data_IF_068390633411
#
_entry.id   IF_068390633411
#
_cell.length_a   1.000
_cell.length_b   1.000
_cell.length_c   1.000
_cell.angle_alpha   90.00
_cell.angle_beta   90.00
_cell.angle_gamma   90.00
#
_symmetry.space_group_name_H-M   'P 1'
#
loop_
_entity.id
_entity.type
_entity.pdbx_description
1 polymer ?
#
# COMPACT_ATOMS: atom_id res chain seq x y z
N UNK A 1 13.85 30.18 -18.95
CA UNK A 1 14.42 28.83 -18.78
C UNK A 1 14.35 28.69 -17.72
N UNK A 2 13.77 27.67 -17.10
CA UNK A 2 14.30 26.18 -16.25
C UNK A 2 13.45 24.90 -16.71
N UNK A 3 14.49 24.44 -16.12
CA UNK A 3 15.04 22.50 -16.45
C UNK A 3 13.41 21.87 -16.51
N UNK A 4 13.15 20.94 -17.61
CA UNK A 4 12.51 19.81 -16.92
C UNK A 4 13.35 18.31 -17.21
N UNK A 5 13.52 18.20 -15.82
CA UNK A 5 14.17 16.87 -15.55
C UNK A 5 12.54 16.00 -15.53
N UNK A 6 13.21 15.63 -16.81
CA UNK A 6 12.88 13.62 -17.02
C UNK A 6 12.23 12.67 -15.74
N UNK A 7 11.00 12.71 -15.83
CA UNK A 7 10.42 11.71 -15.12
C UNK A 7 10.17 10.84 -16.16
N UNK A 8 10.69 10.61 -17.21
CA UNK A 8 10.12 9.34 -18.47
C UNK A 8 11.42 8.46 -18.00
N UNK A 9 12.52 8.95 -18.25
CA UNK A 9 13.82 7.87 -17.91
C UNK A 9 14.00 7.15 -16.50
N UNK A 10 13.27 7.85 -15.89
CA UNK A 10 13.09 6.72 -14.48
C UNK A 10 12.52 5.62 -14.33
N UNK A 11 10.83 5.70 -14.93
CA UNK A 11 10.15 4.40 -15.49
C UNK A 11 10.48 3.62 -15.94
N UNK A 12 11.10 4.40 -17.20
CA UNK A 12 12.43 3.29 -18.06
C UNK A 12 13.46 2.62 -17.43
N UNK A 13 13.90 2.53 -16.81
CA UNK A 13 14.86 2.35 -16.07
C UNK A 13 14.60 0.74 -14.85
N UNK A 14 13.41 1.49 -14.30
CA UNK A 14 12.89 0.24 -13.25
C UNK A 14 12.06 -0.73 -14.00
N UNK A 15 11.62 -0.47 -15.00
CA UNK A 15 11.02 -1.91 -16.00
C UNK A 15 11.81 -2.67 -16.20
N UNK A 16 13.59 -2.38 -16.81
CA UNK A 16 13.99 -2.71 -17.57
C UNK A 16 15.22 -3.25 -16.14
N UNK A 17 14.90 -2.71 -14.89
CA UNK A 17 15.75 -3.52 -13.55
C UNK A 17 14.94 -4.92 -13.10
N UNK A 18 13.79 -4.76 -12.95
CA UNK A 18 13.10 -6.53 -12.70
C UNK A 18 12.88 -7.57 -13.23
N UNK A 19 13.83 -7.21 -14.81
CA UNK A 19 14.00 -8.17 -15.55
C UNK A 19 15.29 -8.68 -15.42
N UNK A 20 16.37 -8.59 -14.61
CA UNK A 20 17.29 -9.07 -14.59
C UNK A 20 17.83 -9.46 -12.96
N UNK A 21 17.15 -9.63 -12.16
CA UNK A 21 17.57 -9.80 -10.54
C UNK A 21 17.11 -11.36 -10.44
N UNK A 22 16.23 -11.43 -10.79
CA UNK A 22 14.95 -12.46 -10.15
C UNK A 22 15.43 -13.59 -9.24
N UNK A 23 16.74 -14.44 -8.86
CA UNK A 23 16.79 -15.54 -8.62
C UNK A 23 16.91 -15.50 -7.41
N UNK A 24 17.71 -14.13 -6.87
CA UNK A 24 17.64 -13.85 -5.49
C UNK A 24 16.71 -13.45 -4.38
N UNK A 25 15.74 -12.38 -5.28
CA UNK A 25 14.89 -12.00 -4.77
C UNK A 25 13.97 -13.01 -4.03
N UNK A 26 13.33 -13.77 -5.20
CA UNK A 26 11.95 -14.71 -5.02
C UNK A 26 12.66 -15.76 -4.13
N UNK A 27 14.10 -16.39 -3.17
CA UNK A 27 14.33 -17.22 -2.39
C UNK A 27 14.27 -16.26 -1.21
N UNK A 28 14.37 -15.35 -0.99
CA UNK A 28 14.25 -13.93 0.35
C UNK A 28 12.80 -13.67 0.74
N UNK A 29 11.98 -13.29 -0.61
CA UNK A 29 10.56 -12.63 -0.29
C UNK A 29 9.98 -13.97 0.65
N UNK A 30 10.33 -15.59 0.48
CA UNK A 30 9.58 -16.03 1.63
C UNK A 30 9.76 -15.99 2.88
N UNK A 31 11.44 -16.21 3.34
CA UNK A 31 12.09 -15.97 4.34
C UNK A 31 11.89 -14.71 5.38
N UNK A 32 11.97 -13.99 4.78
CA UNK A 32 11.63 -12.37 4.90
C UNK A 32 9.85 -11.84 4.88
N UNK A 33 9.23 -12.28 4.57
CA UNK A 33 7.99 -12.27 4.77
C UNK A 33 7.40 -13.11 6.36
N UNK A 34 7.72 -14.43 6.18
CA UNK A 34 8.02 -15.15 7.61
C UNK A 34 8.65 -14.78 8.51
N UNK A 35 9.49 -13.47 8.23
CA UNK A 35 10.10 -12.79 9.65
C UNK A 35 9.16 -11.69 10.02
N UNK A 36 8.82 -10.92 9.35
CA UNK A 36 7.75 -10.04 8.98
C UNK A 36 6.40 -10.24 9.85
N UNK A 37 5.94 -11.49 9.91
CA UNK A 37 4.85 -11.85 10.28
C UNK A 37 4.39 -12.06 11.97
N UNK A 38 4.97 -12.42 12.56
CA UNK A 38 4.69 -12.24 13.90
C UNK A 38 4.97 -10.71 14.34
N UNK A 39 5.12 -9.86 13.37
CA UNK A 39 5.06 -8.49 14.17
C UNK A 39 3.85 -7.66 13.28
N UNK A 40 3.06 -8.51 12.63
CA UNK A 40 1.98 -8.22 12.14
C UNK A 40 1.97 -7.09 10.66
N UNK A 41 3.32 -7.16 10.42
CA UNK A 41 4.02 -6.10 9.03
C UNK A 41 3.79 -7.27 7.96
N UNK A 42 4.15 -6.49 6.73
CA UNK A 42 3.69 -7.48 5.43
C UNK A 42 4.97 -6.90 4.38
N UNK A 43 5.36 -7.27 3.95
CA UNK A 43 6.80 -7.28 2.75
C UNK A 43 5.71 -6.55 1.74
N UNK A 44 6.04 -5.20 1.59
CA UNK A 44 5.95 -4.77 0.04
C UNK A 44 6.67 -4.77 -0.84
N UNK A 45 7.69 -4.34 -0.64
CA UNK A 45 9.15 -4.72 -2.01
C UNK A 45 9.86 -5.24 -0.90
N UNK A 46 11.19 -5.94 -2.69
CA UNK A 46 11.94 -6.45 -1.79
C UNK A 46 12.81 -5.94 -3.58
N UNK A 47 14.50 -5.56 -3.18
CA UNK A 47 15.09 -4.99 -4.15
C UNK A 47 16.55 -5.37 -3.38
N UNK A 48 17.38 -6.51 -4.20
CA UNK A 48 18.78 -6.84 -3.68
C UNK A 48 19.73 -5.77 -5.34
N UNK A 49 20.66 -5.52 -4.50
CA UNK A 49 21.69 -4.91 -5.16
C UNK A 49 23.24 -4.92 -5.05
N UNK A 50 23.70 -5.43 -6.28
CA UNK A 50 25.28 -5.37 -6.29
C UNK A 50 25.72 -4.17 -6.03
N UNK A 51 26.58 -3.60 -4.67
CA UNK A 51 26.92 -2.27 -4.77
C UNK A 51 29.21 -2.86 -4.41
N UNK A 52 29.26 -2.44 -5.40
CA UNK A 52 31.26 -3.35 -5.48
C UNK A 52 31.08 -4.60 -4.61
N UNK A 53 31.76 -4.57 -3.87
CA UNK A 53 32.27 -5.84 -3.32
C UNK A 53 31.01 -6.55 -2.61
N UNK A 54 30.14 -5.37 -2.31
CA UNK A 54 28.96 -6.21 -0.75
C UNK A 54 27.64 -6.24 -1.76
N UNK A 55 26.41 -6.36 -0.84
CA UNK A 55 25.10 -6.46 -1.38
C UNK A 55 24.31 -5.02 -0.79
N UNK A 56 23.37 -4.18 -1.37
CA UNK A 56 22.30 -4.15 -0.80
C UNK A 56 20.87 -4.51 -0.80
N UNK A 57 20.39 -5.13 0.54
CA UNK A 57 18.85 -5.29 0.34
C UNK A 57 18.23 -4.72 1.20
N UNK A 58 17.12 -4.32 -0.12
CA UNK A 58 16.19 -3.05 0.30
C UNK A 58 14.61 -3.34 0.33
N UNK A 59 13.87 -3.40 1.61
CA UNK A 59 13.35 -4.48 1.91
C UNK A 59 12.39 -2.53 2.31
N UNK A 60 10.83 -2.99 2.17
CA UNK A 60 9.72 -2.03 1.94
C UNK A 60 8.96 -2.84 2.70
N UNK A 61 8.45 -2.37 4.18
CA UNK A 61 7.60 -2.84 4.77
C UNK A 61 6.36 -2.13 5.13
N UNK A 62 4.97 -2.55 4.95
CA UNK A 62 3.73 -1.79 5.13
C UNK A 62 2.94 -2.78 6.56
N UNK A 63 1.88 -2.42 6.97
CA UNK A 63 1.02 -2.24 7.81
C UNK A 63 -0.35 -1.89 7.45
N UNK A 64 -1.24 -2.75 7.99
CA UNK A 64 -3.37 -2.07 7.30
C UNK A 64 -3.46 -1.06 7.95
N UNK A 65 -2.99 -0.66 9.40
CA UNK A 65 -2.87 0.28 9.52
C UNK A 65 -1.68 1.68 9.68
N UNK A 66 -0.83 0.89 8.82
CA UNK A 66 0.24 2.29 9.14
C UNK A 66 1.37 2.06 10.34
N UNK A 67 2.52 1.78 9.33
CA UNK A 67 3.62 1.46 10.12
C UNK A 67 4.59 2.90 10.55
N UNK A 68 4.87 2.59 12.06
CA UNK A 68 5.57 3.56 12.70
C UNK A 68 7.43 3.01 13.07
N UNK A 69 8.42 4.26 13.18
CA UNK A 69 9.71 3.69 13.62
C UNK A 69 9.94 2.66 14.46
N UNK A 70 9.26 2.16 15.21
CA UNK A 70 9.70 1.23 16.01
C UNK A 70 9.24 -0.20 15.71
N UNK A 71 8.06 -0.18 14.91
CA UNK A 71 7.96 -1.27 14.00
C UNK A 71 8.75 -1.36 12.63
N UNK A 72 9.08 -0.65 12.16
CA UNK A 72 10.23 -0.56 11.03
C UNK A 72 11.77 -1.09 11.93
N UNK A 73 11.73 -0.41 13.19
CA UNK A 73 13.02 -1.32 13.77
C UNK A 73 13.11 -2.77 13.93
N UNK A 74 12.02 -2.75 14.55
CA UNK A 74 11.58 -4.50 14.92
C UNK A 74 11.78 -5.39 13.78
N UNK A 75 11.03 -4.58 12.45
CA UNK A 75 11.28 -5.40 11.60
C UNK A 75 12.42 -6.01 10.81
N UNK A 76 13.44 -4.12 10.84
CA UNK A 76 14.91 -4.21 10.49
C UNK A 76 15.34 -5.36 11.38
N UNK A 77 15.23 -5.56 12.85
CA UNK A 77 15.80 -6.53 13.89
C UNK A 77 15.56 -7.86 13.35
N UNK A 78 14.36 -8.69 13.55
CA UNK A 78 13.75 -9.74 12.80
C UNK A 78 14.42 -10.09 11.52
N UNK A 79 14.35 -8.94 10.19
CA UNK A 79 14.79 -9.11 9.00
C UNK A 79 16.34 -9.77 9.11
N UNK A 80 17.16 -8.79 9.55
CA UNK A 80 18.38 -8.52 10.17
C UNK A 80 18.74 -10.17 10.44
N UNK A 81 18.51 -10.63 11.70
CA UNK A 81 18.41 -12.14 12.57
C UNK A 81 18.37 -13.10 11.05
N UNK A 82 16.74 -13.30 10.68
CA UNK A 82 16.41 -14.11 9.43
C UNK A 82 17.28 -14.39 8.29
N UNK A 83 18.07 -13.15 7.90
CA UNK A 83 18.80 -13.03 6.54
C UNK A 83 20.47 -13.33 7.51
N UNK A 84 20.57 -13.22 8.47
CA UNK A 84 21.78 -13.92 9.14
C UNK A 84 22.30 -15.40 9.74
N UNK A 85 21.20 -15.92 9.48
CA UNK A 85 20.93 -16.98 10.09
C UNK A 85 20.37 -17.81 8.67
N UNK A 86 20.11 -17.88 7.87
CA UNK A 86 20.37 -17.96 6.75
C UNK A 86 21.59 -18.14 5.83
N UNK A 87 22.39 -17.46 5.53
CA UNK A 87 23.45 -16.58 5.12
C UNK A 87 24.69 -17.70 6.17
N UNK A 88 24.05 -17.90 7.40
CA UNK A 88 25.66 -18.87 7.89
C UNK A 88 25.30 -20.32 8.04
N UNK A 89 24.04 -20.94 7.54
CA UNK A 89 23.60 -22.31 7.10
C UNK A 89 23.94 -22.82 5.90
N UNK A 90 25.38 -23.77 5.84
CA UNK A 90 26.20 -23.67 4.80
C UNK A 90 25.42 -24.65 3.74
N UNK A 91 24.94 -24.36 2.43
CA UNK A 91 24.52 -24.79 1.68
C UNK A 91 25.65 -25.89 1.17
N UNK A 92 25.64 -27.30 0.73
CA UNK A 92 26.20 -28.06 0.35
C UNK A 92 27.97 -28.14 -0.36
N UNK A 93 28.45 -28.29 0.78
CA UNK A 93 29.98 -27.79 0.48
C UNK A 93 30.88 -26.58 0.02
N UNK A 94 30.03 -25.25 0.41
CA UNK A 94 30.03 -24.33 -0.13
C UNK A 94 30.69 -23.14 1.62
N UNK A 95 30.89 -22.35 0.89
CA UNK A 95 31.88 -20.92 1.86
C UNK A 95 30.75 -20.11 2.75
N UNK A 96 30.59 -20.05 3.77
CA UNK A 96 30.04 -19.35 4.80
C UNK A 96 29.81 -17.75 3.79
N UNK A 97 28.53 -17.36 4.02
CA UNK A 97 28.33 -16.36 2.48
C UNK A 97 27.51 -16.27 1.86
N UNK A 98 27.15 -17.82 1.76
CA UNK A 98 26.17 -18.57 0.72
C UNK A 98 25.26 -17.85 -0.13
N UNK A 99 24.33 -17.23 0.49
CA UNK A 99 23.29 -16.19 0.17
C UNK A 99 23.25 -15.16 -0.92
N UNK A 100 24.72 -14.48 -0.21
CA UNK A 100 24.87 -12.78 -0.98
C UNK A 100 26.38 -12.88 -1.58
N UNK A 101 27.32 -13.77 -1.32
CA UNK A 101 28.82 -13.83 -2.17
C UNK A 101 29.47 -12.83 -0.90
N UNK A 102 29.27 -12.43 0.10
CA UNK A 102 30.25 -11.63 1.03
C UNK A 102 29.06 -10.57 1.65
N UNK A 103 29.32 -9.55 2.64
CA UNK A 103 29.14 -8.66 3.16
C UNK A 103 27.47 -8.04 2.87
N UNK A 104 26.64 -7.83 3.17
CA UNK A 104 25.63 -7.17 3.00
C UNK A 104 24.99 -6.25 4.20
N UNK A 105 24.15 -4.77 3.43
CA UNK A 105 23.75 -3.63 3.68
C UNK A 105 21.81 -3.68 3.78
N UNK A 106 21.36 -4.02 5.16
CA UNK A 106 19.91 -4.03 4.89
C UNK A 106 19.79 -2.76 4.88
N UNK A 107 18.45 -2.01 4.22
CA UNK A 107 17.86 -0.86 4.33
C UNK A 107 16.70 -1.11 4.53
N UNK A 108 15.53 -1.46 5.94
CA UNK A 108 14.59 -1.31 5.55
C UNK A 108 13.32 -0.05 6.34
N UNK A 109 12.73 0.40 5.43
CA UNK A 109 11.74 1.71 4.99
C UNK A 109 10.44 1.10 4.78
N UNK A 110 9.65 2.28 5.35
CA UNK A 110 7.97 2.29 4.80
C UNK A 110 8.00 2.62 3.29
N UNK A 111 6.66 2.15 2.98
CA UNK A 111 6.24 3.38 1.62
C UNK A 111 6.97 4.42 1.92
N UNK A 112 7.48 4.88 0.23
CA UNK A 112 7.52 6.40 0.14
C UNK A 112 6.01 7.04 0.31
N UNK A 113 6.31 8.13 1.26
CA UNK A 113 4.86 9.00 1.15
C UNK A 113 4.44 10.48 -0.41
N UNK A 114 5.66 10.28 -0.83
CA UNK A 114 5.26 10.39 -2.30
C UNK A 114 4.36 9.74 -3.31
N UNK A 115 4.24 8.50 -3.25
CA UNK A 115 3.23 8.08 -3.99
C UNK A 115 1.91 8.23 -4.19
N UNK A 116 1.51 9.23 -5.33
CA UNK A 116 0.19 10.03 -5.57
C UNK A 116 -0.62 8.74 -5.60
N UNK A 117 -1.76 9.33 -4.77
CA UNK A 117 -3.00 8.43 -4.50
C UNK A 117 -4.06 8.64 -5.51
N UNK A 118 -3.46 7.94 -7.16
CA UNK A 118 -4.38 8.34 -8.40
C UNK A 118 -5.97 7.16 -8.79
N UNK A 119 -5.63 6.03 -8.25
CA UNK A 119 -6.78 4.94 -8.38
C UNK A 119 -7.47 4.98 -7.47
N UNK A 120 -8.98 4.29 -7.81
CA UNK A 120 -9.62 3.77 -6.08
C UNK A 120 -9.04 2.62 -5.19
N UNK A 121 -7.82 2.09 -5.78
CA UNK A 121 -7.46 0.72 -5.02
C UNK A 121 -5.93 1.55 -4.03
N UNK A 122 -5.77 2.46 -4.58
CA UNK A 122 -4.64 3.15 -3.82
C UNK A 122 -5.03 4.20 -2.45
N UNK A 123 -6.26 4.58 -2.53
CA UNK A 123 -7.12 5.12 -1.59
C UNK A 123 -7.66 4.11 -0.76
N UNK A 124 -8.14 2.73 -1.07
CA UNK A 124 -8.39 1.80 -0.20
C UNK A 124 -7.24 1.09 0.40
N UNK A 125 -5.87 1.03 0.13
CA UNK A 125 -4.91 0.91 1.04
C UNK A 125 -4.11 1.74 1.76
N UNK A 126 -4.90 3.26 1.29
CA UNK A 126 -4.69 4.10 2.44
C UNK A 126 -5.66 4.18 3.83
N UNK A 127 -6.71 3.33 3.62
CA UNK A 127 -7.53 3.47 4.79
C UNK A 127 -6.95 3.79 6.14
N UNK A 128 -7.55 4.87 6.84
CA UNK A 128 -7.17 5.06 7.99
C UNK A 128 -5.57 5.82 7.80
N UNK A 129 -5.39 6.23 6.74
CA UNK A 129 -4.04 6.96 6.87
C UNK A 129 -4.37 8.34 7.18
N UNK A 130 -3.49 9.71 7.51
CA UNK A 130 -3.59 10.79 6.91
C UNK A 130 -3.17 10.48 5.65
N UNK A 131 -4.06 11.44 5.40
CA UNK A 131 -3.49 12.40 3.66
C UNK A 131 -3.46 13.68 3.12
N UNK A 132 -3.19 14.45 2.40
CA UNK A 132 -3.10 15.24 2.33
C UNK A 132 -3.54 15.12 0.84
N UNK A 133 -4.26 16.22 0.25
CA UNK A 133 -5.18 16.20 -1.10
C UNK A 133 -5.42 17.62 -1.79
N UNK A 134 -4.48 17.59 -2.78
CA UNK A 134 -4.45 19.20 -3.41
C UNK A 134 -5.90 18.60 -4.14
N UNK A 135 -6.76 20.22 -3.94
CA UNK A 135 -8.24 20.12 -5.31
C UNK A 135 -8.13 20.32 -6.16
N UNK A 136 -9.24 20.31 -7.03
CA UNK A 136 -8.81 20.96 -8.72
C UNK A 136 -9.67 22.46 -8.46
N UNK A 137 -10.73 22.27 -7.77
CA UNK A 137 -11.02 23.79 -7.38
C UNK A 137 -10.21 24.75 -6.69
N UNK A 138 -8.82 23.97 -6.36
CA UNK A 138 -8.06 25.02 -5.67
C UNK A 138 -8.02 24.46 -3.79
N UNK A 139 -7.03 24.98 -3.26
CA UNK A 139 -7.22 24.53 -1.71
C UNK A 139 -6.56 22.96 -1.27
N UNK A 140 -6.78 22.41 -0.29
CA UNK A 140 -5.57 21.36 0.41
C UNK A 140 -6.79 21.35 1.30
N UNK A 141 -6.89 19.64 1.74
CA UNK A 141 -7.75 19.26 2.57
C UNK A 141 -7.02 17.77 3.23
N UNK A 142 -7.06 18.19 4.49
CA UNK A 142 -5.89 17.02 4.58
C UNK A 142 -6.79 16.30 5.73
N UNK A 143 -7.24 14.97 5.80
CA UNK A 143 -8.04 14.25 6.43
C UNK A 143 -7.39 12.82 6.55
N UNK A 144 -8.32 12.25 7.42
CA UNK A 144 -8.04 10.65 7.40
C UNK A 144 -8.91 9.21 6.61
N UNK A 145 -8.24 9.01 5.99
CA UNK A 145 -9.03 7.87 4.54
C UNK A 145 -10.01 7.20 5.86
N UNK A 146 -11.27 7.43 5.06
CA UNK A 146 -12.50 6.11 5.79
C UNK A 146 -13.09 5.12 4.29
N UNK A 147 -14.16 5.33 4.33
CA UNK A 147 -14.84 4.46 3.52
C UNK A 147 -14.88 4.60 1.69
N UNK A 148 -14.31 3.87 1.07
CA UNK A 148 -13.79 4.15 -0.33
C UNK A 148 -14.60 3.44 -1.33
N UNK A 149 -15.31 3.83 -2.58
CA UNK A 149 -15.80 3.23 -3.21
C UNK A 149 -15.52 3.08 -4.77
N UNK A 150 -16.14 3.08 -6.11
CA UNK A 150 -15.42 3.32 -7.33
C UNK A 150 -15.06 4.71 -7.77
N UNK A 151 -16.34 5.31 -6.82
CA UNK A 151 -16.58 7.04 -7.71
C UNK A 151 -15.61 7.91 -6.52
N UNK A 152 -15.29 7.57 -5.42
CA UNK A 152 -14.51 8.74 -4.36
C UNK A 152 -14.16 8.33 -3.28
N UNK A 153 -13.66 8.53 -1.92
CA UNK A 153 -13.49 8.23 -0.76
C UNK A 153 -13.76 9.02 0.26
N UNK A 154 -14.12 8.77 1.55
CA UNK A 154 -14.52 9.89 2.91
C UNK A 154 -13.71 9.99 3.11
N UNK A 155 -13.44 11.17 3.95
CA UNK A 155 -11.89 11.64 4.92
C UNK A 155 -12.67 12.21 6.07
N UNK A 156 -12.65 11.55 6.75
CA UNK A 156 -12.48 12.81 8.23
C UNK A 156 -11.36 13.79 8.48
N UNK A 157 -12.26 15.44 8.53
CA UNK A 157 -11.20 16.07 8.54
C UNK A 157 -12.16 16.85 9.50
N UNK A 158 -10.95 17.38 10.62
CA UNK A 158 -11.50 17.80 12.13
C UNK A 158 -13.25 17.25 12.54
N UNK A 159 -12.96 15.95 12.62
CA UNK A 159 -13.90 15.10 13.26
C UNK A 159 -15.03 14.66 12.16
N UNK A 160 -15.37 15.64 11.33
CA UNK A 160 -16.22 15.91 10.38
C UNK A 160 -16.11 14.59 9.21
N UNK A 161 -16.86 13.84 8.70
CA UNK A 161 -17.19 12.98 7.85
C UNK A 161 -17.24 13.65 6.74
N UNK A 162 -16.64 14.05 5.60
CA UNK A 162 -16.71 14.76 4.14
C UNK A 162 -16.40 13.53 2.99
N UNK A 163 -17.11 13.53 2.28
CA UNK A 163 -17.01 12.70 0.84
C UNK A 163 -15.96 13.87 -0.31
N UNK A 164 -15.56 12.91 -0.75
CA UNK A 164 -14.42 13.65 -1.74
C UNK A 164 -14.70 12.68 -2.66
N UNK A 165 -15.09 13.32 -4.06
CA UNK A 165 -14.78 12.08 -5.49
C UNK A 165 -13.68 12.66 -5.84
N UNK A 166 -13.13 11.22 -6.69
CA UNK A 166 -11.82 11.35 -7.12
C UNK A 166 -11.58 12.54 -8.38
N UNK A 167 -12.64 12.64 -8.84
CA UNK A 167 -12.19 13.41 -9.95
C UNK A 167 -12.20 15.19 -9.03
N UNK A 168 -12.26 15.34 -7.62
CA UNK A 168 -12.18 16.29 -7.23
C UNK A 168 -10.54 16.87 -7.03
N UNK A 169 -10.13 15.67 -7.21
CA UNK A 169 -8.52 15.52 -6.52
C UNK A 169 -7.56 16.10 -7.45
N UNK A 170 -7.06 17.11 -7.26
CA UNK A 170 -5.84 16.87 -8.36
C UNK A 170 -4.63 16.45 -8.09
N UNK A 171 -4.03 15.98 -6.89
CA UNK A 171 -3.10 15.41 -6.38
C UNK A 171 -3.07 14.96 -4.61
N UNK A 172 -2.67 14.00 -4.58
CA UNK A 172 -3.02 13.24 -2.97
C UNK A 172 -1.89 12.32 -2.38
N UNK A 173 -0.92 12.64 -1.11
CA UNK A 173 -0.02 12.02 -0.44
C UNK A 173 -0.56 11.18 0.55
N UNK A 174 -0.12 10.37 0.86
CA UNK A 174 0.09 10.27 2.46
C UNK A 174 0.91 10.64 3.64
N UNK A 175 0.09 11.41 4.54
CA UNK A 175 1.17 11.93 5.40
C UNK A 175 1.88 10.89 6.38
N UNK A 176 3.17 11.40 7.28
CA UNK A 176 3.28 10.84 7.84
C UNK A 176 2.68 11.15 9.43
N UNK A 177 2.54 10.24 10.48
CA UNK A 177 2.01 10.21 11.21
C UNK A 177 3.16 9.68 12.28
N UNK A 178 3.74 10.49 13.14
CA UNK A 178 4.30 9.69 14.64
C UNK A 178 3.44 9.49 16.30
N UNK A 179 2.61 10.00 15.66
CA UNK A 179 1.87 9.44 16.87
C UNK A 179 0.59 8.67 16.59
N UNK A 180 0.11 7.68 17.38
CA UNK A 180 -1.29 6.68 17.02
C UNK A 180 -2.06 7.60 16.70
N UNK A 181 -3.31 7.31 15.65
CA UNK A 181 -4.59 8.05 15.60
C UNK A 181 -5.46 8.09 16.95
N UNK A 182 -6.28 9.23 16.81
CA UNK A 182 -7.04 9.60 18.26
C UNK A 182 -8.24 7.71 18.34
N UNK A 183 -8.43 7.14 18.94
CA UNK A 183 -9.46 6.30 19.00
C UNK A 183 -11.15 6.73 18.89
N UNK A 184 -11.33 7.98 19.02
CA UNK A 184 -12.47 8.53 18.91
C UNK A 184 -12.50 8.55 17.27
N UNK A 185 -11.29 9.18 16.46
CA UNK A 185 -11.45 8.88 14.64
C UNK A 185 -11.17 7.85 14.19
N UNK A 186 -10.67 6.85 14.88
CA UNK A 186 -11.00 5.36 14.35
C UNK A 186 -12.22 5.27 14.75
N UNK A 187 -13.29 5.20 15.48
CA UNK A 187 -14.41 4.96 15.76
C UNK A 187 -15.54 5.69 14.76
N UNK A 188 -15.13 6.43 14.28
CA UNK A 188 -16.07 7.04 13.82
C UNK A 188 -15.84 7.26 12.02
N UNK A 189 -14.82 6.56 11.73
CA UNK A 189 -14.41 5.63 10.62
C UNK A 189 -15.16 4.35 10.50
N UNK A 190 -14.85 3.64 11.69
CA UNK A 190 -15.36 2.18 11.65
C UNK A 190 -16.84 2.09 11.57
N UNK A 191 -17.80 3.51 12.04
CA UNK A 191 -19.26 3.60 11.79
C UNK A 191 -20.02 3.96 10.83
N UNK A 192 -19.04 4.89 10.13
CA UNK A 192 -18.81 5.11 8.63
C UNK A 192 -19.13 3.74 7.71
N UNK A 193 -18.07 3.23 7.94
CA UNK A 193 -17.68 1.85 7.14
C UNK A 193 -19.11 1.17 6.92
N UNK A 194 -19.18 0.94 8.48
CA UNK A 194 -20.17 0.22 8.74
C UNK A 194 -21.82 0.46 8.31
N UNK A 195 -21.90 1.54 8.23
CA UNK A 195 -22.57 2.12 7.59
C UNK A 195 -23.26 2.04 5.75
N UNK A 196 -21.91 2.12 4.97
CA UNK A 196 -21.97 1.99 3.66
C UNK A 196 -21.78 0.06 3.21
N UNK A 197 -21.52 -0.50 4.14
CA UNK A 197 -21.98 -2.03 3.95
C UNK A 197 -23.27 -2.16 3.72
N UNK A 198 -24.42 -1.60 4.39
CA UNK A 198 -25.58 -1.87 4.87
C UNK A 198 -26.60 -1.40 3.35
N UNK A 199 -25.85 -0.12 2.96
CA UNK A 199 -26.34 0.76 2.02
C UNK A 199 -26.12 -0.42 1.02
N UNK A 200 -24.93 -0.53 0.52
CA UNK A 200 -24.03 -1.63 -1.04
C UNK A 200 -24.88 -3.01 -0.80
N UNK A 201 -25.07 -3.80 0.45
CA UNK A 201 -25.99 -4.93 0.46
C UNK A 201 -27.72 -4.59 0.53
N UNK A 202 -28.02 -3.30 0.16
CA UNK A 202 -29.66 -3.34 0.03
C UNK A 202 -30.00 -2.37 -1.69
N UNK A 203 -29.16 -2.56 -2.69
CA UNK A 203 -29.41 -2.31 -3.73
C UNK A 203 -29.51 -3.21 -4.36
N UNK A 204 -28.59 -4.23 -3.91
CA UNK A 204 -28.77 -6.03 -4.64
C UNK A 204 -30.22 -6.33 -4.91
N UNK A 205 -31.20 -5.78 -3.74
CA UNK A 205 -32.82 -6.42 -3.24
C UNK A 205 -33.54 -5.50 -4.35
N UNK A 206 -33.08 -4.53 -4.86
CA UNK A 206 -33.86 -3.86 -5.64
C UNK A 206 -33.94 -4.16 -7.05
N UNK A 207 -33.06 -4.08 -7.59
CA UNK A 207 -32.48 -4.23 -9.00
C UNK A 207 -33.17 -5.72 -9.59
N UNK A 208 -33.85 -6.74 -9.10
CA UNK A 208 -34.28 -7.65 -9.86
C UNK A 208 -35.76 -7.45 -9.54
N UNK A 209 -36.52 -6.73 -9.18
CA UNK A 209 -37.75 -6.49 -9.33
C UNK A 209 -38.71 -5.70 -10.01
N UNK A 210 -37.50 -5.12 -11.21
CA UNK A 210 -37.88 -4.05 -12.71
C UNK A 210 -38.73 -4.95 -13.89
N UNK A 211 -37.52 -6.07 -14.16
CA UNK A 211 -37.47 -6.87 -14.91
C UNK A 211 -39.02 -7.85 -15.75
N UNK A 212 -39.97 -8.14 -14.66
CA UNK A 212 -41.18 -9.08 -15.55
C UNK A 212 -42.42 -8.06 -15.23
N UNK A 213 -42.54 -6.88 -16.43
CA UNK A 213 -43.80 -6.85 -16.74
C UNK A 213 -43.84 -6.29 -18.51
N UNK A 214 -45.10 -7.04 -19.16
CA UNK A 214 -45.45 -6.78 -20.77
C UNK A 214 -44.50 -7.43 -21.54
N UNK A 215 -45.34 -8.48 -22.25
CA UNK A 215 -46.80 -8.27 -23.07
C UNK A 215 -47.05 -10.08 -23.36
N UNK A 216 -48.23 -10.41 -22.98
CA UNK A 216 -48.38 -11.24 -23.41
C UNK A 216 -50.20 -10.92 -23.94
N UNK A 217 -50.71 -11.92 -25.48
CA UNK A 217 -51.86 -11.42 -25.18
C UNK A 217 -51.86 -10.17 -26.58
N UNK A 218 -52.65 -10.10 -27.78
CA UNK A 218 -54.01 -11.25 -28.34
C UNK A 218 -53.91 -11.00 -29.58
N UNK A 219 -54.37 -12.33 -30.37
CA UNK A 219 -55.21 -11.91 -31.20
C UNK A 219 -55.76 -13.72 -31.64
N UNK A 220 -56.72 -13.68 -30.88
CA UNK A 220 -58.06 -14.94 -31.32
C UNK A 220 -58.72 -14.71 -32.88
N UNK A 221 -58.98 -15.56 -33.46
CA UNK A 221 -60.25 -15.60 -34.18
C UNK A 221 -61.18 -15.42 -33.72
#
# INVERSE_FOLDING_TARGET
MPSGQDRGSQARGEAARARRSGGAEAALEPLISSALAPLGVELDSLDVVRAGSRRVVKVVVDAEDGIGLDEVASASRAVSAALDAADAEPQDGGETGALFGGPYTLEVTSPGVDRPLTRPRHWRRARRRLVSARLVAGGELTGRVGACDEEGVTLLVDRTLRRLAYSEVERATVEIEFRPPAEEDLRLLADDEAGHDRQAAGVEQDAHAEGVRSNTEEKSQ
#
